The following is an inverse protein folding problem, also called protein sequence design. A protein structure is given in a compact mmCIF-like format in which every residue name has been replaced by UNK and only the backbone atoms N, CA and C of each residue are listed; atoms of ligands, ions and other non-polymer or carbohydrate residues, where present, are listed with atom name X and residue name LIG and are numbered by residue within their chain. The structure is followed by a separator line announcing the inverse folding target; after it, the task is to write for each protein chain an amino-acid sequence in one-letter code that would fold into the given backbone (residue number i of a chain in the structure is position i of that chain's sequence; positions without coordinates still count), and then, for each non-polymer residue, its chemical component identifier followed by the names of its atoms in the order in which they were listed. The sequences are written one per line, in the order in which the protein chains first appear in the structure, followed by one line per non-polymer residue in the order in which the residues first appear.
data_IF_110128370306
#
_entry.id   IF_110128370306
#
_cell.length_a   1.000
_cell.length_b   1.000
_cell.length_c   1.000
_cell.angle_alpha   90.00
_cell.angle_beta   90.00
_cell.angle_gamma   90.00
#
_symmetry.space_group_name_H-M   'P 1'
#
loop_
_entity.id
_entity.type
_entity.pdbx_description
1 polymer ?
#
# COMPACT_ATOMS: atom_id res chain seq x y z
N UNK A 1 3.41 9.14 36.78
CA UNK A 1 5.00 7.61 36.44
C UNK A 1 4.77 6.76 35.33
N UNK A 2 5.87 6.44 34.53
CA UNK A 2 5.43 5.81 33.43
C UNK A 2 5.50 4.19 34.26
N UNK A 3 6.31 4.23 35.31
CA UNK A 3 5.50 2.62 35.96
C UNK A 3 3.94 2.18 36.26
N UNK A 4 3.65 3.52 36.80
CA UNK A 4 1.89 3.71 36.94
C UNK A 4 0.94 3.01 35.30
N UNK A 5 1.81 3.39 34.35
CA UNK A 5 1.15 3.66 33.26
C UNK A 5 1.08 2.02 32.62
N UNK A 6 2.10 2.14 33.06
CA UNK A 6 2.74 0.82 32.04
C UNK A 6 2.36 -0.86 32.80
N UNK A 7 1.91 -0.37 33.99
CA UNK A 7 1.07 -1.33 35.29
C UNK A 7 -0.20 -1.37 35.03
N UNK A 8 -0.66 -0.30 34.49
CA UNK A 8 -2.53 -0.30 34.30
C UNK A 8 -2.27 -0.64 33.08
N UNK A 9 -1.62 -0.95 32.20
CA UNK A 9 -2.11 -1.30 30.78
C UNK A 9 -1.72 -2.93 30.78
N UNK A 10 -0.71 -3.28 31.88
CA UNK A 10 -0.27 -4.64 31.74
C UNK A 10 -1.76 -5.63 32.79
N UNK A 11 -2.29 -4.58 33.65
CA UNK A 11 -3.93 -5.10 34.01
C UNK A 11 -4.88 -5.28 33.60
N UNK A 12 -5.22 -4.36 32.38
CA UNK A 12 -6.11 -3.75 31.76
C UNK A 12 -5.75 -5.67 30.71
N UNK A 13 -4.62 -5.56 30.05
CA UNK A 13 -4.39 -6.61 29.43
C UNK A 13 -4.98 -7.81 29.74
N UNK A 14 -4.45 -8.37 31.29
CA UNK A 14 -4.72 -9.17 31.60
C UNK A 14 -6.41 -9.89 32.07
N UNK A 15 -7.13 -8.49 32.30
CA UNK A 15 -8.62 -8.51 32.75
C UNK A 15 -9.26 -8.78 31.56
N UNK A 16 -8.95 -8.07 29.77
CA UNK A 16 -9.53 -8.22 28.67
C UNK A 16 -8.88 -8.74 27.80
N UNK A 17 -8.55 -10.63 27.76
CA UNK A 17 -7.42 -10.83 26.90
C UNK A 17 -8.18 -11.24 25.54
N UNK A 18 -9.12 -11.02 25.51
CA UNK A 18 -9.74 -10.91 23.77
C UNK A 18 -9.89 -9.41 23.37
N UNK A 19 -8.82 -8.50 23.64
CA UNK A 19 -9.19 -7.17 23.47
C UNK A 19 -7.31 -6.79 23.20
N UNK A 20 -7.38 -6.02 22.32
CA UNK A 20 -5.94 -5.59 21.29
C UNK A 20 -5.70 -4.35 22.48
N UNK A 21 -4.55 -4.29 22.98
CA UNK A 21 -4.42 -2.87 23.65
C UNK A 21 -3.55 -2.41 22.83
N UNK A 22 -3.61 -0.87 22.70
CA UNK A 22 -2.75 -0.19 22.15
C UNK A 22 -1.67 0.59 22.76
N UNK A 23 -0.68 0.95 23.31
CA UNK A 23 0.13 1.41 23.65
C UNK A 23 0.54 2.95 23.12
N UNK A 24 0.61 4.16 23.71
CA UNK A 24 0.69 5.26 23.16
C UNK A 24 1.91 6.17 23.48
N UNK A 25 3.05 6.96 22.53
CA UNK A 25 3.83 8.27 22.96
C UNK A 25 3.17 8.93 23.93
N UNK A 26 3.60 9.97 24.37
CA UNK A 26 2.69 11.31 24.63
C UNK A 26 3.14 12.25 23.44
N UNK A 27 3.05 13.83 23.47
CA UNK A 27 3.51 14.84 22.53
C UNK A 27 4.75 15.27 22.88
N UNK A 28 5.16 15.99 22.23
CA UNK A 28 6.55 16.29 21.83
C UNK A 28 5.97 18.19 22.65
N UNK A 29 6.67 18.35 23.65
CA UNK A 29 6.70 19.56 24.40
C UNK A 29 7.80 20.68 24.22
N UNK A 30 8.75 20.50 23.64
CA UNK A 30 10.28 21.70 23.59
C UNK A 30 11.20 21.11 24.12
N UNK A 31 11.10 20.07 24.93
CA UNK A 31 11.94 19.51 26.24
C UNK A 31 13.61 19.32 25.66
N UNK A 32 13.20 18.65 24.58
CA UNK A 32 13.86 17.93 23.49
C UNK A 32 14.57 16.39 23.94
N UNK A 33 15.56 16.34 23.51
CA UNK A 33 16.09 14.67 23.89
C UNK A 33 16.48 14.02 25.27
N UNK A 34 16.78 14.92 25.88
CA UNK A 34 17.37 15.03 26.94
C UNK A 34 15.52 15.70 28.49
N UNK A 35 14.57 15.71 27.75
CA UNK A 35 13.51 16.32 28.50
C UNK A 35 13.04 15.07 29.09
N UNK A 36 12.20 15.16 29.96
CA UNK A 36 11.72 13.99 30.94
C UNK A 36 10.63 13.03 29.97
N UNK A 37 9.64 13.98 29.13
CA UNK A 37 8.85 13.42 27.92
C UNK A 37 9.33 12.74 27.01
N UNK A 38 10.03 13.11 26.85
CA UNK A 38 11.50 12.29 25.75
C UNK A 38 11.42 10.94 26.26
N UNK A 39 12.58 11.27 27.43
CA UNK A 39 12.74 9.92 28.30
C UNK A 39 11.64 9.00 28.63
N UNK A 40 9.96 9.26 29.03
CA UNK A 40 8.67 8.47 29.02
C UNK A 40 8.90 7.75 27.57
N UNK A 41 8.74 8.48 26.66
CA UNK A 41 8.31 8.40 25.37
C UNK A 41 9.53 6.99 24.98
N UNK A 42 10.67 7.82 25.34
CA UNK A 42 11.96 6.28 24.88
C UNK A 42 11.33 4.98 25.79
N UNK A 43 10.78 5.12 27.35
CA UNK A 43 10.70 4.06 27.81
C UNK A 43 9.28 3.25 27.57
N UNK A 44 8.59 4.00 27.35
CA UNK A 44 7.39 3.15 26.36
C UNK A 44 7.69 2.47 25.15
N UNK A 45 8.34 3.06 24.07
CA UNK A 45 8.92 2.49 22.37
C UNK A 45 9.46 1.18 23.40
N UNK A 46 10.73 1.05 24.36
CA UNK A 46 11.55 0.29 24.87
C UNK A 46 11.00 -1.27 25.23
N UNK A 47 10.41 -1.01 26.20
CA UNK A 47 8.83 -1.55 26.54
C UNK A 47 7.82 -1.95 25.48
N UNK A 48 7.75 -1.55 24.54
CA UNK A 48 6.45 -1.81 23.67
C UNK A 48 7.39 -3.58 22.98
N UNK A 49 9.02 -2.16 22.13
CA UNK A 49 9.59 -3.53 21.73
C UNK A 49 10.05 -4.47 22.32
N UNK A 50 10.02 -5.11 23.70
CA UNK A 50 10.64 -6.21 24.16
C UNK A 50 9.69 -7.02 24.96
N UNK A 51 8.51 -6.50 24.73
CA UNK A 51 6.92 -7.27 25.09
C UNK A 51 6.48 -7.39 23.71
N UNK A 52 6.43 -7.02 22.65
CA UNK A 52 6.11 -7.19 21.32
C UNK A 52 4.57 -6.70 21.48
N UNK A 53 4.29 -5.41 21.72
CA UNK A 53 2.94 -4.80 21.67
C UNK A 53 3.10 -3.83 21.29
N UNK A 54 1.42 -3.43 20.63
CA UNK A 54 1.22 -2.86 19.67
C UNK A 54 1.90 -1.35 20.27
N UNK A 55 2.32 -0.35 19.40
CA UNK A 55 2.48 1.61 19.80
C UNK A 55 1.91 2.30 18.64
N UNK A 56 1.21 3.20 19.11
CA UNK A 56 0.98 4.50 18.03
C UNK A 56 1.64 5.62 18.99
N UNK A 57 2.61 5.73 17.89
CA UNK A 57 4.12 6.74 18.33
C UNK A 57 3.53 8.14 17.54
N UNK A 58 2.80 8.94 18.70
CA UNK A 58 2.96 10.27 18.11
C UNK A 58 4.18 11.10 18.58
N UNK A 59 4.92 10.91 19.26
CA UNK A 59 6.31 11.68 19.70
C UNK A 59 7.03 11.75 18.34
N UNK A 60 6.78 10.17 17.66
CA UNK A 60 7.77 9.83 16.44
C UNK A 60 7.29 10.61 15.65
N UNK A 61 5.78 10.74 14.88
CA UNK A 61 4.91 11.51 13.74
C UNK A 61 4.89 12.87 13.96
N UNK A 62 5.56 13.13 15.15
CA UNK A 62 5.78 15.37 14.99
C UNK A 62 7.39 15.06 14.87
N UNK A 63 8.03 14.30 15.25
CA UNK A 63 9.66 14.33 14.53
C UNK A 63 9.96 14.52 13.25
N UNK A 64 8.62 13.77 12.24
CA UNK A 64 9.49 13.85 11.04
C UNK A 64 8.30 14.36 10.35
N UNK A 65 8.67 15.35 8.86
CA UNK A 65 8.21 15.25 7.92
C UNK A 65 7.83 14.60 6.91
N UNK A 66 6.78 14.02 6.02
CA UNK A 66 6.79 13.22 5.10
C UNK A 66 7.82 12.85 4.01
N UNK A 67 8.80 13.97 4.01
CA UNK A 67 10.02 13.30 3.26
C UNK A 67 10.79 12.71 3.69
N UNK A 68 11.38 12.40 5.22
CA UNK A 68 11.35 12.26 6.19
C UNK A 68 13.01 12.76 6.85
N UNK A 69 12.83 14.14 6.52
CA UNK A 69 13.81 14.84 7.47
C UNK A 69 13.33 14.63 8.81
N UNK A 70 13.97 14.69 9.68
CA UNK A 70 14.38 14.44 11.11
C UNK A 70 14.22 15.92 11.93
N UNK A 71 13.40 16.25 12.97
CA UNK A 71 13.22 17.48 13.74
C UNK A 71 13.43 17.39 15.17
N UNK A 72 13.58 15.98 15.56
CA UNK A 72 14.06 15.29 16.94
C UNK A 72 14.70 16.24 17.82
N UNK A 73 15.93 16.48 17.32
CA UNK A 73 16.95 17.12 17.74
C UNK A 73 16.58 18.62 17.80
N UNK A 74 15.76 19.27 17.43
CA UNK A 74 15.34 20.67 17.14
C UNK A 74 14.98 21.23 18.40
N UNK A 75 14.22 20.56 19.37
CA UNK A 75 13.29 20.77 20.19
C UNK A 75 12.24 21.02 19.66
N UNK A 76 11.27 20.04 19.33
CA UNK A 76 10.04 20.21 18.66
C UNK A 76 8.71 20.03 20.04
N UNK A 77 7.89 20.90 19.24
CA UNK A 77 6.66 20.76 20.01
C UNK A 77 5.51 19.74 19.19
N UNK A 78 4.11 20.12 19.77
CA UNK A 78 3.09 19.50 19.58
C UNK A 78 2.65 19.78 18.37
N UNK A 79 2.47 21.40 18.44
CA UNK A 79 2.38 22.35 17.38
C UNK A 79 3.36 22.40 16.21
N UNK A 80 3.92 21.37 16.32
CA UNK A 80 5.34 21.26 14.72
C UNK A 80 6.17 21.96 14.64
N UNK A 81 6.06 22.91 15.57
CA UNK A 81 7.19 23.85 15.88
C UNK A 81 8.85 23.17 16.26
N UNK A 82 9.40 24.03 15.73
CA UNK A 82 11.53 23.53 15.98
C UNK A 82 11.79 25.03 16.04
N UNK A 83 13.40 24.40 17.18
CA UNK A 83 13.96 25.98 17.35
C UNK A 83 14.81 25.13 15.38
N UNK A 84 15.25 26.43 15.07
CA UNK A 84 16.18 26.81 14.21
C UNK A 84 17.12 27.76 14.64
N UNK A 85 18.31 27.23 15.66
CA UNK A 85 19.51 28.03 15.85
C UNK A 85 18.91 29.52 16.79
N UNK A 86 17.88 29.39 17.35
CA UNK A 86 17.12 30.22 18.15
C UNK A 86 16.02 31.07 17.71
N UNK A 87 15.81 30.91 16.63
CA UNK A 87 14.30 30.76 15.61
C UNK A 87 13.35 29.69 15.48
N UNK A 88 12.28 30.27 16.25
CA UNK A 88 11.47 29.29 16.40
C UNK A 88 10.77 28.93 14.93
N UNK A 89 10.42 28.15 13.96
CA UNK A 89 10.02 27.51 12.90
C UNK A 89 9.25 26.85 12.91
N UNK A 90 8.12 26.17 12.09
CA UNK A 90 6.85 25.29 12.18
C UNK A 90 7.04 24.31 10.62
N UNK A 91 7.49 23.02 10.85
CA UNK A 91 8.41 22.11 9.99
C UNK A 91 7.06 21.78 8.84
N UNK A 92 5.57 21.77 9.37
CA UNK A 92 4.66 21.49 8.60
C UNK A 92 3.84 22.00 7.96
N UNK A 93 4.14 23.71 8.25
CA UNK A 93 4.09 24.53 7.73
C UNK A 93 4.81 24.80 6.23
N UNK A 94 6.13 24.41 6.92
CA UNK A 94 6.73 25.17 5.34
C UNK A 94 7.27 23.74 4.92
N UNK A 95 6.48 22.58 5.21
CA UNK A 95 6.52 21.52 3.92
C UNK A 95 4.89 21.27 3.56
N UNK A 96 3.65 21.80 3.69
CA UNK A 96 2.36 22.52 3.18
C UNK A 96 2.89 23.60 2.14
N UNK A 97 3.80 24.40 2.68
CA UNK A 97 4.33 25.78 1.30
C UNK A 97 4.65 25.17 0.29
N UNK A 98 5.47 23.92 0.51
CA UNK A 98 6.29 23.26 -0.68
C UNK A 98 5.02 22.67 -1.35
N UNK A 99 3.86 22.21 -1.05
CA UNK A 99 3.51 20.84 -1.57
C UNK A 99 1.72 21.23 -2.07
N UNK A 100 1.34 20.08 -2.49
CA UNK A 100 0.17 20.36 -2.97
C UNK A 100 -1.28 20.31 -2.31
N UNK A 101 -2.10 20.93 -1.92
CA UNK A 101 -3.18 20.54 -0.96
C UNK A 101 -4.14 20.08 -2.30
N UNK A 102 -4.73 19.11 -0.95
CA UNK A 102 -5.52 18.09 -1.86
C UNK A 102 -4.94 16.88 -2.58
N UNK A 103 -3.49 16.96 -2.72
CA UNK A 103 -2.97 15.89 -3.04
C UNK A 103 -1.86 14.88 -2.03
N UNK A 104 -1.08 16.15 -1.53
CA UNK A 104 0.31 15.89 -0.98
C UNK A 104 -0.38 15.46 0.30
N UNK A 105 -1.27 16.85 1.11
CA UNK A 105 -1.76 17.01 2.56
C UNK A 105 -3.11 17.57 2.03
N UNK A 106 -3.79 17.09 2.94
CA UNK A 106 -5.60 17.53 3.29
C UNK A 106 -5.76 18.32 4.15
N UNK A 107 -6.33 19.73 3.74
CA UNK A 107 -6.87 20.73 5.17
C UNK A 107 -7.84 19.95 6.10
N UNK A 108 -7.48 20.09 7.03
CA UNK A 108 -8.63 19.44 8.35
C UNK A 108 -8.64 20.91 9.23
N UNK A 109 -9.73 20.74 10.14
CA UNK A 109 -9.79 21.30 11.91
C UNK A 109 -8.96 20.19 12.77
N UNK A 110 -7.69 20.90 12.88
CA UNK A 110 -6.60 19.95 14.21
C UNK A 110 -6.73 21.47 15.03
N UNK A 111 -6.40 20.42 16.46
CA UNK A 111 -6.53 21.07 17.85
C UNK A 111 -5.01 20.80 18.08
N UNK A 112 -4.28 21.61 18.82
CA UNK A 112 -2.87 21.93 18.54
C UNK A 112 -1.91 21.53 18.09
N UNK A 113 -2.31 21.23 16.45
CA UNK A 113 -1.07 20.80 15.36
C UNK A 113 -1.57 21.67 14.30
N UNK A 114 -1.28 21.06 13.05
CA UNK A 114 -1.06 21.73 12.07
C UNK A 114 -1.99 20.48 11.07
N UNK A 115 -2.65 20.76 10.38
CA UNK A 115 -3.34 19.77 9.18
C UNK A 115 -2.65 18.98 8.77
N UNK A 116 -1.54 18.54 8.43
CA UNK A 116 -0.46 17.98 7.67
C UNK A 116 0.14 16.71 9.04
N UNK A 117 0.34 17.26 10.18
CA UNK A 117 0.32 16.25 11.33
C UNK A 117 -0.95 15.81 11.72
N UNK A 118 -1.91 16.46 11.63
CA UNK A 118 -3.33 15.16 11.78
C UNK A 118 -3.53 14.83 10.39
N UNK A 119 -3.52 14.87 9.54
CA UNK A 119 -3.57 13.80 8.41
C UNK A 119 -2.51 12.68 8.72
N UNK A 120 -1.45 12.87 8.88
CA UNK A 120 -0.04 11.89 9.35
C UNK A 120 -0.88 10.95 10.43
N UNK A 121 -1.22 11.46 11.40
CA UNK A 121 -1.76 11.18 12.96
C UNK A 121 -2.99 9.89 12.56
N UNK A 122 -3.86 10.66 11.41
CA UNK A 122 -5.00 9.83 10.97
C UNK A 122 -4.56 8.22 9.70
N UNK A 123 -3.55 8.85 9.25
CA UNK A 123 -3.15 7.69 8.37
C UNK A 123 -2.49 6.45 9.07
N UNK A 124 -1.54 7.01 9.94
CA UNK A 124 -0.96 5.79 11.11
C UNK A 124 -1.92 5.18 12.06
N UNK A 125 -2.77 6.23 12.05
CA UNK A 125 -4.28 5.24 13.13
C UNK A 125 -4.64 4.16 12.22
N UNK A 126 -5.08 4.49 11.11
CA UNK A 126 -5.48 3.84 10.43
C UNK A 126 -5.00 2.56 9.50
N UNK A 127 -3.18 2.29 9.46
CA UNK A 127 -2.60 1.26 9.48
C UNK A 127 -2.75 0.57 10.20
N UNK A 128 -2.37 1.24 11.74
CA UNK A 128 -2.37 -0.01 12.77
C UNK A 128 -3.87 -0.18 13.18
N UNK A 129 -4.80 -0.12 12.99
CA UNK A 129 -5.91 -0.92 12.70
C UNK A 129 -5.95 -2.00 11.70
N UNK A 130 -5.72 -1.33 10.31
CA UNK A 130 -5.44 -2.46 9.77
C UNK A 130 -4.40 -3.73 9.70
N UNK A 131 -3.34 -3.15 10.09
CA UNK A 131 -2.34 -4.36 10.27
C UNK A 131 -2.64 -5.27 11.30
N UNK A 132 -3.56 -4.63 12.88
CA UNK A 132 -3.85 -5.36 13.72
C UNK A 132 -5.04 -6.36 13.39
N UNK A 133 -5.57 -5.85 12.06
CA UNK A 133 -7.01 -6.87 12.11
C UNK A 133 -6.33 -7.82 10.68
N UNK A 134 -5.10 -7.68 10.71
CA UNK A 134 -4.41 -8.91 9.59
C UNK A 134 -4.65 -8.34 8.00
N UNK A 135 -4.88 -7.06 8.19
CA UNK A 135 -4.55 -6.92 7.19
C UNK A 135 -3.20 -6.53 6.97
N UNK A 136 -2.11 -7.72 6.37
CA UNK A 136 -0.95 -7.39 6.06
C UNK A 136 -1.28 -5.90 5.27
N UNK A 137 -0.20 -4.85 5.50
CA UNK A 137 -0.03 -4.40 4.62
C UNK A 137 0.05 -4.66 3.19
N UNK A 138 -0.68 -4.07 2.06
CA UNK A 138 -0.28 -4.92 0.94
C UNK A 138 0.96 -4.61 0.15
N UNK A 139 2.06 -4.68 1.39
CA UNK A 139 3.19 -5.08 1.20
C UNK A 139 3.49 -6.70 1.49
N UNK A 140 2.11 -7.56 1.82
CA UNK A 140 2.22 -8.94 1.59
C UNK A 140 3.47 -9.64 0.84
N UNK A 141 4.68 -9.59 1.15
CA UNK A 141 5.85 -9.69 0.04
C UNK A 141 4.96 -9.10 -1.14
N UNK A 142 4.76 -8.43 -1.74
CA UNK A 142 4.29 -8.01 -3.15
C UNK A 142 5.78 -7.37 -3.37
N UNK A 143 6.38 -8.49 -3.46
CA UNK A 143 7.90 -8.46 -4.68
C UNK A 143 7.30 -7.39 -5.21
N UNK A 144 7.86 -6.19 -5.15
CA UNK A 144 7.22 -5.16 -6.13
C UNK A 144 8.15 -5.18 -7.73
N UNK A 145 8.65 -6.56 -7.72
CA UNK A 145 9.17 -6.97 -9.00
C UNK A 145 7.93 -8.35 -9.37
N UNK A 146 6.53 -8.17 -8.72
CA UNK A 146 5.32 -9.27 -9.38
C UNK A 146 4.27 -8.45 -10.06
N UNK A 147 4.23 -6.76 -9.70
CA UNK A 147 3.38 -6.16 -10.67
C UNK A 147 3.90 -6.17 -11.76
N UNK A 148 3.37 -6.22 -12.57
CA UNK A 148 3.99 -6.19 -14.20
C UNK A 148 4.48 -5.09 -14.37
N UNK A 149 5.51 -4.23 -14.78
CA UNK A 149 5.89 -3.20 -14.97
C UNK A 149 5.11 -2.78 -16.67
N UNK A 150 4.93 -4.06 -17.49
CA UNK A 150 4.81 -3.87 -18.56
C UNK A 150 3.42 -4.92 -18.68
N UNK A 151 2.51 -4.33 -19.43
CA UNK A 151 1.10 -5.45 -19.96
C UNK A 151 1.82 -6.10 -21.32
N UNK A 152 1.96 -7.63 -20.94
CA UNK A 152 2.29 -8.95 -21.29
C UNK A 152 1.16 -9.90 -21.86
N UNK A 153 0.95 -10.46 -22.69
CA UNK A 153 0.77 -11.94 -23.10
C UNK A 153 1.72 -12.58 -23.68
N UNK A 154 2.06 -13.66 -22.67
CA UNK A 154 2.95 -14.79 -22.71
C UNK A 154 2.64 -16.06 -23.75
N UNK A 155 3.06 -17.11 -24.31
CA UNK A 155 3.46 -17.84 -24.89
C UNK A 155 2.33 -19.08 -23.82
N UNK A 156 1.66 -19.29 -24.63
CA UNK A 156 0.84 -20.60 -24.39
C UNK A 156 1.63 -21.84 -24.56
N UNK A 157 1.49 -22.45 -23.13
CA UNK A 157 2.06 -24.01 -22.71
C UNK A 157 0.87 -25.11 -22.30
N UNK A 158 1.49 -26.69 -22.52
CA UNK A 158 2.08 -26.36 -24.10
C UNK A 158 1.78 -26.06 -25.36
N UNK A 159 2.32 -25.63 -26.42
CA UNK A 159 2.07 -25.68 -27.81
C UNK A 159 3.12 -25.94 -28.36
N UNK A 160 2.80 -26.79 -29.87
CA UNK A 160 1.39 -27.49 -29.57
C UNK A 160 0.55 -28.33 -28.39
N UNK A 161 -0.33 -28.00 -28.21
CA UNK A 161 -1.43 -28.11 -27.24
C UNK A 161 -2.40 -29.70 -27.90
N UNK A 162 -2.95 -29.99 -27.06
CA UNK A 162 -4.11 -31.12 -26.89
C UNK A 162 -5.16 -31.74 -25.84
N UNK A 163 -6.18 -31.40 -25.79
CA UNK A 163 -6.87 -29.76 -26.31
C UNK A 163 -6.85 -29.24 -25.29
N UNK A 164 -5.90 -29.15 -24.16
CA UNK A 164 -5.75 -27.69 -23.08
C UNK A 164 -4.16 -27.47 -23.06
N UNK A 165 -4.65 -26.38 -23.15
CA UNK A 165 -3.34 -24.92 -23.13
C UNK A 165 -3.46 -23.83 -21.97
N UNK A 166 -2.73 -23.34 -21.00
CA UNK A 166 -2.43 -21.81 -20.25
C UNK A 166 -2.00 -21.21 -20.83
N UNK A 167 -2.65 -20.02 -21.03
CA UNK A 167 -2.30 -18.59 -21.12
C UNK A 167 -2.00 -17.73 -20.45
N UNK A 168 -0.70 -17.64 -20.07
CA UNK A 168 -0.18 -16.44 -18.99
C UNK A 168 -0.23 -15.47 -19.72
N UNK A 169 -0.68 -14.26 -18.61
CA UNK A 169 -0.96 -12.54 -19.41
C UNK A 169 -0.42 -11.84 -17.67
N UNK A 170 -0.48 -11.20 -18.27
CA UNK A 170 -0.03 -9.51 -17.16
C UNK A 170 -0.61 -8.42 -17.63
N UNK A 171 -0.88 -7.87 -16.54
CA UNK A 171 -2.06 -6.75 -16.31
C UNK A 171 -1.37 -5.88 -15.90
N UNK A 172 -0.90 -4.32 -15.98
CA UNK A 172 -0.01 -2.95 -15.67
C UNK A 172 -0.60 -2.29 -14.85
N UNK A 173 -0.11 -1.69 -13.95
CA UNK A 173 -0.82 -0.22 -13.21
C UNK A 173 -0.96 0.81 -13.83
N UNK A 174 -0.07 0.72 -15.12
CA UNK A 174 0.30 2.03 -14.94
C UNK A 174 -0.43 3.16 -16.64
N UNK A 175 -1.67 3.05 -16.32
CA UNK A 175 -2.83 3.16 -17.47
C UNK A 175 -2.64 4.44 -16.77
N UNK A 176 -2.42 5.59 -17.77
CA UNK A 176 -2.43 7.38 -17.63
C UNK A 176 -3.90 7.23 -16.63
N UNK A 177 -4.90 6.61 -16.14
CA UNK A 177 -6.01 7.14 -15.69
C UNK A 177 -5.66 6.45 -14.44
N UNK A 178 -5.50 7.19 -13.46
CA UNK A 178 -5.89 7.03 -12.10
C UNK A 178 -7.30 6.57 -11.45
N UNK A 179 -8.13 6.87 -12.30
CA UNK A 179 -9.52 6.22 -11.80
C UNK A 179 -10.38 4.95 -12.29
N UNK A 180 -9.40 4.31 -12.94
CA UNK A 180 -9.77 2.83 -13.23
C UNK A 180 -8.98 1.83 -12.54
N UNK A 181 -8.12 2.03 -11.34
CA UNK A 181 -7.66 1.65 -10.04
C UNK A 181 -8.09 1.25 -9.32
N UNK A 182 -9.50 2.06 -9.26
CA UNK A 182 -10.55 1.69 -8.11
C UNK A 182 -11.43 0.99 -8.72
N UNK A 183 -11.65 0.52 -9.70
CA UNK A 183 -13.33 -0.14 -10.44
C UNK A 183 -12.55 -1.34 -11.59
N UNK A 184 -11.06 -1.59 -11.15
CA UNK A 184 -10.17 -2.09 -12.34
C UNK A 184 -10.37 -2.34 -13.20
N UNK A 185 -9.16 -2.83 -14.22
CA UNK A 185 -8.87 -2.83 -15.55
C UNK A 185 -9.59 -3.50 -16.76
N UNK A 186 -10.15 -3.15 -17.90
CA UNK A 186 -11.12 -3.73 -18.45
C UNK A 186 -10.04 -4.91 -19.29
N UNK A 187 -9.71 -6.02 -19.56
CA UNK A 187 -9.25 -7.13 -19.92
C UNK A 187 -10.05 -7.90 -21.27
N UNK A 188 -9.81 -8.02 -22.27
CA UNK A 188 -10.32 -9.13 -23.29
C UNK A 188 -9.12 -9.83 -23.66
N UNK A 189 -9.60 -11.25 -23.58
CA UNK A 189 -8.52 -12.32 -24.48
C UNK A 189 -9.47 -12.87 -25.31
N UNK A 190 -9.36 -12.94 -26.61
CA UNK A 190 -10.19 -13.77 -27.96
C UNK A 190 -9.31 -14.61 -28.59
N UNK A 191 -9.66 -15.79 -29.34
CA UNK A 191 -9.42 -16.52 -30.10
C UNK A 191 -9.47 -16.51 -31.23
N UNK A 192 -9.00 -16.61 -32.63
CA UNK A 192 -9.41 -16.31 -33.91
C UNK A 192 -8.71 -17.69 -34.64
N UNK A 193 -9.38 -18.00 -35.34
CA UNK A 193 -8.41 -18.69 -36.60
C UNK A 193 -7.78 -17.99 -37.86
N UNK A 194 -7.35 -19.13 -38.59
CA UNK A 194 -6.06 -18.51 -39.68
C UNK A 194 -7.11 -17.22 -41.12
N UNK A 195 -8.41 -17.26 -40.89
CA UNK A 195 -9.49 -16.28 -41.90
C UNK A 195 -9.87 -15.37 -40.82
N UNK A 196 -9.21 -14.77 -39.68
CA UNK A 196 -9.85 -14.03 -38.85
C UNK A 196 -11.04 -14.01 -38.14
N UNK A 197 -11.63 -15.32 -38.14
CA UNK A 197 -13.28 -15.39 -37.44
C UNK A 197 -12.40 -15.35 -36.35
N UNK A 198 -13.77 -15.05 -34.99
CA UNK A 198 -13.49 -15.50 -33.62
C UNK A 198 -14.41 -16.79 -33.57
N UNK A 199 -13.58 -17.63 -32.88
CA UNK A 199 -13.40 -19.37 -32.37
C UNK A 199 -13.99 -19.28 -30.87
N UNK A 200 -13.65 -18.14 -30.12
CA UNK A 200 -13.63 -18.39 -28.44
C UNK A 200 -13.74 -17.35 -27.64
N UNK A 201 -14.02 -16.68 -26.99
CA UNK A 201 -14.22 -15.40 -25.91
C UNK A 201 -13.53 -16.41 -24.37
N UNK A 202 -12.12 -16.24 -24.32
CA UNK A 202 -11.51 -16.70 -23.02
C UNK A 202 -12.05 -16.09 -21.60
N UNK A 203 -11.79 -14.29 -21.97
CA UNK A 203 -11.59 -13.19 -21.07
C UNK A 203 -12.18 -12.04 -21.41
N UNK A 204 -13.31 -11.87 -20.39
CA UNK A 204 -13.91 -10.33 -21.06
C UNK A 204 -14.17 -10.04 -20.13
N UNK A 205 -13.46 -9.19 -18.84
CA UNK A 205 -13.95 -8.49 -17.51
C UNK A 205 -13.20 -7.61 -17.27
N UNK A 206 -13.46 -6.63 -15.79
CA UNK A 206 -12.16 -5.77 -15.38
C UNK A 206 -12.06 -6.88 -14.61
N UNK A 207 -10.39 -6.83 -14.64
CA UNK A 207 -9.42 -7.30 -13.41
C UNK A 207 -8.54 -6.32 -12.79
N UNK A 208 -8.26 -6.28 -11.68
CA UNK A 208 -6.98 -5.62 -11.13
C UNK A 208 -5.70 -6.12 -11.99
N UNK A 209 -5.12 -4.88 -11.58
CA UNK A 209 -3.35 -5.35 -12.06
C UNK A 209 -2.69 -6.78 -11.56
N UNK A 210 -2.16 -7.37 -12.35
CA UNK A 210 -1.13 -8.57 -12.09
C UNK A 210 -1.09 -9.30 -13.10
N UNK A 211 -0.25 -11.02 -12.65
CA UNK A 211 -0.32 -11.68 -13.30
C UNK A 211 -1.60 -13.02 -13.37
N UNK A 212 -1.64 -13.39 -14.58
CA UNK A 212 -2.96 -14.19 -14.43
C UNK A 212 -2.66 -15.33 -15.67
N UNK A 213 -3.18 -16.54 -15.36
CA UNK A 213 -3.36 -17.93 -16.15
C UNK A 213 -4.92 -18.15 -16.81
N UNK A 214 -5.22 -18.46 -17.79
CA UNK A 214 -6.08 -18.56 -18.49
C UNK A 214 -6.02 -19.76 -19.01
N UNK A 215 -6.70 -20.75 -18.94
CA UNK A 215 -6.93 -22.30 -19.49
C UNK A 215 -7.80 -22.06 -20.62
N UNK A 216 -7.29 -22.94 -21.35
CA UNK A 216 -8.42 -22.95 -22.72
C UNK A 216 -8.51 -24.69 -23.36
N UNK A 217 -9.42 -24.72 -23.21
CA UNK A 217 -10.01 -26.16 -24.11
C UNK A 217 -10.04 -25.67 -25.54
N UNK A 218 -9.51 -26.46 -26.10
CA UNK A 218 -10.07 -26.57 -27.46
C UNK A 218 -10.92 -27.98 -27.65
N UNK A 219 -11.58 -28.37 -27.36
CA UNK A 219 -12.20 -29.62 -27.65
C UNK A 219 -12.95 -30.03 -28.74
N UNK A 220 -13.82 -28.67 -28.38
CA UNK A 220 -14.73 -28.07 -29.53
C UNK A 220 -14.20 -27.83 -30.85
N UNK A 221 -12.91 -27.56 -31.50
CA UNK A 221 -12.25 -26.99 -32.84
C UNK A 221 -11.38 -28.04 -33.77
N UNK A 222 -11.11 -27.66 -34.59
CA UNK A 222 -10.11 -28.71 -35.40
C UNK A 222 -8.75 -28.71 -35.13
N UNK A 223 -7.72 -29.66 -35.44
CA UNK A 223 -6.45 -29.42 -35.62
C UNK A 223 -6.40 -27.92 -36.25
N UNK A 224 -4.89 -27.26 -36.03
CA UNK A 224 -4.53 -26.32 -36.84
C UNK A 224 -3.90 -25.11 -36.20
N UNK A 225 -3.68 -24.08 -36.75
CA UNK A 225 -2.93 -23.14 -36.27
C UNK A 225 -4.41 -21.76 -35.99
N UNK A 226 -3.78 -21.51 -34.41
CA UNK A 226 -4.97 -20.32 -34.09
C UNK A 226 -3.79 -19.21 -33.66
N UNK A 227 -4.70 -17.80 -33.12
CA UNK A 227 -4.27 -16.58 -32.85
C UNK A 227 -5.21 -16.17 -31.84
N UNK A 228 -4.59 -15.45 -30.57
CA UNK A 228 -5.27 -15.11 -29.18
C UNK A 228 -4.64 -13.91 -29.36
N UNK A 229 -5.43 -13.42 -28.81
CA UNK A 229 -5.10 -11.69 -28.67
C UNK A 229 -5.55 -11.39 -27.23
N UNK A 230 -4.69 -10.37 -26.71
CA UNK A 230 -5.17 -9.62 -25.79
C UNK A 230 -5.22 -8.12 -25.77
N UNK A 231 -6.52 -7.08 -25.65
CA UNK A 231 -6.79 -6.08 -26.10
C UNK A 231 -7.21 -5.63 -23.94
N UNK A 232 -6.43 -3.98 -23.72
CA UNK A 232 -6.99 -3.42 -22.92
C UNK A 232 -6.12 -2.00 -22.89
N UNK A 233 -7.38 -1.40 -22.44
CA UNK A 233 -7.10 0.09 -22.88
C UNK A 233 -6.71 0.72 -24.61
N UNK A 234 -5.13 1.04 -24.66
CA UNK A 234 -4.85 1.16 -26.28
C UNK A 234 -3.87 -0.02 -26.30
N UNK A 235 -3.64 -0.60 -25.80
CA UNK A 235 -2.82 -1.49 -25.74
C UNK A 235 -3.58 -3.33 -26.46
N UNK A 236 -3.11 -4.03 -27.19
CA UNK A 236 -3.08 -5.22 -28.14
C UNK A 236 -2.03 -5.79 -28.43
N UNK A 237 -2.24 -7.02 -27.89
CA UNK A 237 -1.08 -7.88 -28.31
C UNK A 237 -1.57 -9.28 -28.86
N UNK A 238 -1.32 -9.84 -29.82
CA UNK A 238 -1.51 -11.00 -30.84
C UNK A 238 -0.26 -12.30 -30.61
N UNK A 239 -0.52 -13.21 -30.32
CA UNK A 239 0.22 -14.75 -30.29
C UNK A 239 -0.29 -15.92 -30.93
N UNK A 240 0.53 -16.70 -31.62
CA UNK A 240 -0.12 -17.59 -32.00
C UNK A 240 0.39 -18.68 -31.44
N UNK A 241 -0.76 -19.89 -31.48
CA UNK A 241 -0.72 -21.26 -30.95
C UNK A 241 -1.29 -22.08 -31.57
N UNK A 242 -0.88 -23.63 -31.31
CA UNK A 242 -0.90 -25.08 -32.37
C UNK A 242 -1.96 -26.15 -31.89
N UNK A 243 -3.28 -26.01 -31.84
CA UNK A 243 -3.96 -27.29 -31.27
C UNK A 243 -3.43 -28.92 -32.21
N UNK A 244 -3.28 -29.49 -31.82
CA UNK A 244 -2.92 -31.38 -32.28
C UNK A 244 -3.86 -32.35 -31.68
N UNK A 245 -4.99 -32.59 -32.35
CA UNK A 245 -5.94 -33.47 -31.85
C UNK A 245 -5.19 -35.17 -32.42
#
# INVERSE_FOLDING_TARGET
DINTYLNLMTTLENEFPQLIFVYMTGHLDGSGLDGNLHLRNEQIRNYCKANNKYLFDFADIECYDPDGNYYGDKNPTDACNYNDNGTSRNWAVEWQDNHTEGVDWYNCSSAHSEPLNANQKAYAAWWLWASITGWESGVANVDYHSIPINIELANNYPNPFNPITIIPFSISATNDNQSEFAQGINVSIKVYNILGSEVANLLHERINPGKYEIKFDAGSISSGIYYYTLTTGNFTQTKRMILMK
#
